data_IF_415168165291
#
_entry.id   IF_415168165291
#
_cell.length_a   1.000
_cell.length_b   1.000
_cell.length_c   1.000
_cell.angle_alpha   90.00
_cell.angle_beta   90.00
_cell.angle_gamma   90.00
#
_symmetry.space_group_name_H-M   'P 1'
#
loop_
_entity.id
_entity.type
_entity.pdbx_description
1 polymer ?
#
# COMPACT_ATOMS: atom_id res chain seq x y z
N UNK A 1 -8.38 7.02 -5.37
CA UNK A 1 -6.81 6.67 -4.59
C UNK A 1 -6.68 7.49 -3.45
N UNK A 2 -6.32 6.83 -2.50
CA UNK A 2 -5.14 8.22 -1.27
C UNK A 2 -4.20 8.67 -2.29
N UNK A 3 -3.67 9.63 -1.81
CA UNK A 3 -3.05 10.48 -2.06
C UNK A 3 -1.66 9.87 -1.06
N UNK A 4 -0.13 9.37 -1.54
CA UNK A 4 0.72 8.70 -0.58
C UNK A 4 1.37 9.86 -0.75
N UNK A 5 1.59 10.51 0.36
CA UNK A 5 2.77 11.33 0.85
C UNK A 5 3.82 10.55 1.48
N UNK A 6 5.37 11.05 1.37
CA UNK A 6 6.53 10.84 1.28
C UNK A 6 7.38 11.67 2.15
N UNK A 7 8.42 11.30 3.05
CA UNK A 7 9.02 12.81 3.61
C UNK A 7 10.05 13.00 2.60
N UNK A 8 10.56 14.16 2.95
CA UNK A 8 11.82 14.74 2.40
C UNK A 8 13.02 14.29 2.74
N UNK A 9 13.37 13.21 3.49
CA UNK A 9 14.62 12.99 3.62
C UNK A 9 14.48 11.86 2.88
N UNK A 10 13.82 11.24 2.03
CA UNK A 10 14.22 10.13 1.02
C UNK A 10 15.37 10.21 0.08
N UNK A 11 15.54 8.75 0.61
CA UNK A 11 17.38 8.53 -0.19
C UNK A 11 16.63 8.66 -1.84
N UNK A 12 18.06 8.55 -2.58
CA UNK A 12 17.88 8.89 -4.21
C UNK A 12 17.70 7.42 -4.27
N UNK A 13 16.73 7.60 -5.21
CA UNK A 13 15.61 6.04 -5.96
C UNK A 13 15.22 4.96 -5.08
N UNK A 14 14.43 5.92 -3.48
CA UNK A 14 13.91 5.00 -3.18
C UNK A 14 12.53 5.31 -3.20
N UNK A 15 11.46 6.27 -3.24
CA UNK A 15 10.59 6.80 -3.66
C UNK A 15 10.64 7.18 -5.87
N UNK A 16 11.79 6.97 -5.98
CA UNK A 16 11.67 7.37 -7.18
C UNK A 16 11.13 5.70 -8.34
N UNK A 17 10.00 6.36 -9.37
CA UNK A 17 9.41 5.53 -10.12
C UNK A 17 10.74 4.62 -10.78
N UNK A 18 10.57 3.21 -10.66
CA UNK A 18 11.20 2.03 -11.33
C UNK A 18 11.33 2.36 -12.64
N UNK A 19 10.12 3.65 -13.79
CA UNK A 19 10.65 4.10 -14.61
C UNK A 19 10.27 5.43 -15.06
N UNK A 20 10.88 6.35 -15.94
CA UNK A 20 10.71 7.89 -16.00
C UNK A 20 9.31 8.31 -16.12
N UNK A 21 8.44 7.57 -17.01
CA UNK A 21 7.22 7.73 -17.22
C UNK A 21 5.82 7.10 -16.33
N UNK A 22 6.19 6.37 -15.18
CA UNK A 22 4.94 6.11 -14.57
C UNK A 22 5.94 6.16 -13.38
N UNK A 23 5.10 7.14 -12.13
CA UNK A 23 5.43 7.65 -11.09
C UNK A 23 5.51 6.38 -10.21
N UNK A 24 4.69 5.55 -9.98
CA UNK A 24 4.76 4.49 -8.66
C UNK A 24 3.51 3.30 -9.34
N UNK A 25 3.47 2.51 -9.42
CA UNK A 25 2.70 1.41 -9.40
C UNK A 25 1.55 0.82 -8.01
N UNK A 26 0.51 1.05 -7.78
CA UNK A 26 -0.10 0.29 -6.76
C UNK A 26 -1.42 -0.70 -7.22
N UNK A 27 -1.86 -2.04 -7.27
CA UNK A 27 -2.85 -2.85 -7.18
C UNK A 27 -3.48 -2.98 -6.14
N UNK A 28 -4.65 -3.19 -6.58
CA UNK A 28 -5.96 -3.46 -6.43
C UNK A 28 -6.49 -4.73 -6.41
N UNK A 29 -7.05 -5.32 -5.53
CA UNK A 29 -7.83 -6.56 -5.15
C UNK A 29 -8.98 -6.06 -4.80
N UNK A 30 -10.44 -6.26 -5.23
CA UNK A 30 -11.82 -5.58 -5.05
C UNK A 30 -12.49 -6.99 -5.04
N UNK A 31 -13.35 -7.63 -3.85
CA UNK A 31 -14.03 -7.92 -3.78
C UNK A 31 -15.22 -7.78 -2.07
N UNK A 32 -16.13 -8.56 -2.43
CA UNK A 32 -17.67 -8.61 -1.03
C UNK A 32 -16.60 -9.10 0.25
N UNK A 33 -16.94 -8.40 1.14
CA UNK A 33 -16.04 -7.96 2.56
C UNK A 33 -16.46 -9.85 3.00
N UNK A 34 -15.31 -10.23 3.36
CA UNK A 34 -15.44 -11.49 3.58
C UNK A 34 -16.10 -11.36 5.36
N UNK A 35 -15.84 -10.49 6.00
CA UNK A 35 -16.60 -10.22 7.50
C UNK A 35 -17.83 -9.77 7.12
N UNK A 36 -18.67 -9.19 6.50
CA UNK A 36 -19.77 -8.78 5.79
C UNK A 36 -20.04 -8.79 4.28
N UNK A 37 -20.53 -9.33 3.97
CA UNK A 37 -21.55 -9.67 2.65
C UNK A 37 -22.04 -8.39 2.12
N UNK A 38 -22.27 -7.60 2.62
CA UNK A 38 -22.77 -5.78 2.33
C UNK A 38 -21.72 -5.01 2.13
N UNK A 39 -20.65 -5.44 2.16
CA UNK A 39 -19.39 -4.53 1.81
C UNK A 39 -18.62 -4.87 1.18
N UNK A 40 -17.62 -4.00 0.82
CA UNK A 40 -16.84 -4.17 -0.64
C UNK A 40 -15.49 -4.20 0.07
N UNK A 41 -14.89 -4.92 0.12
CA UNK A 41 -12.89 -5.16 0.31
C UNK A 41 -12.43 -4.31 -0.82
N UNK A 42 -11.70 -3.44 -0.38
CA UNK A 42 -10.28 -3.07 -1.25
C UNK A 42 -9.09 -3.41 -0.67
N UNK A 43 -8.47 -4.37 -1.19
CA UNK A 43 -6.55 -4.67 -0.97
C UNK A 43 -5.90 -3.76 -1.72
N UNK A 44 -5.27 -2.65 -1.14
CA UNK A 44 -4.26 -2.47 -2.20
C UNK A 44 -3.10 -2.94 -1.99
N UNK A 45 -1.84 -3.00 -2.64
CA UNK A 45 -0.26 -2.99 -2.26
C UNK A 45 0.57 -2.17 -3.23
N UNK A 46 0.83 -1.27 -2.72
CA UNK A 46 2.24 -0.15 -3.52
C UNK A 46 3.50 -0.91 -3.56
N UNK A 47 4.03 -1.00 -4.79
CA UNK A 47 5.19 -1.79 -5.25
C UNK A 47 6.03 -0.72 -5.50
N UNK A 48 7.36 -1.17 -4.44
CA UNK A 48 8.48 0.17 -4.48
C UNK A 48 9.35 -1.05 -5.23
N UNK A 49 10.16 -0.38 -5.82
CA UNK A 49 11.46 -1.02 -6.82
C UNK A 49 12.84 -1.33 -5.83
N UNK A 50 12.93 -0.64 -4.30
CA UNK A 50 13.57 -0.63 -3.26
C UNK A 50 12.81 -0.68 -1.90
N UNK A 51 13.08 -1.16 -1.21
CA UNK A 51 13.18 -0.55 -0.05
C UNK A 51 15.08 -0.21 0.51
N UNK A 52 15.32 1.35 0.65
CA UNK A 52 16.53 1.59 0.93
C UNK A 52 17.23 1.15 2.16
N UNK A 53 16.46 1.34 3.35
CA UNK A 53 16.65 1.22 4.87
C UNK A 53 16.94 2.43 5.36
N UNK A 54 16.87 2.08 6.74
CA UNK A 54 17.43 3.05 7.49
C UNK A 54 18.31 2.64 8.51
N UNK A 55 18.90 3.55 9.87
CA UNK A 55 19.73 3.15 10.28
C UNK A 55 20.44 1.97 11.12
N UNK A 56 19.27 1.27 11.17
CA UNK A 56 19.32 -0.15 12.05
C UNK A 56 18.99 -1.42 11.36
N UNK A 57 18.29 -1.12 10.02
CA UNK A 57 17.72 -2.04 9.41
C UNK A 57 18.36 -2.06 7.45
N UNK A 58 19.20 -2.93 6.98
CA UNK A 58 19.57 -2.93 5.81
C UNK A 58 18.69 -2.87 4.61
N UNK A 59 18.51 -1.85 4.03
CA UNK A 59 17.67 -2.02 2.39
C UNK A 59 17.36 -3.36 1.59
N UNK A 60 16.61 -3.15 0.75
CA UNK A 60 16.30 -4.64 -0.72
C UNK A 60 15.85 -4.14 -1.87
N UNK A 61 16.17 -4.96 -2.44
CA UNK A 61 15.59 -4.85 -3.78
C UNK A 61 14.32 -5.35 -3.78
N UNK A 62 13.17 -4.52 -4.21
CA UNK A 62 12.31 -4.83 -3.81
C UNK A 62 10.92 -4.72 -2.59
N UNK A 63 9.69 -4.03 -2.82
CA UNK A 63 8.88 -4.05 -1.32
C UNK A 63 7.44 -4.14 -1.71
N UNK A 64 6.62 -4.20 -0.83
CA UNK A 64 5.48 -5.07 -1.46
C UNK A 64 4.51 -4.25 0.24
N UNK A 65 4.10 -3.08 -0.14
CA UNK A 65 3.22 -2.28 1.37
C UNK A 65 1.94 -2.50 1.29
N UNK A 66 0.75 -3.26 2.22
CA UNK A 66 -0.19 -3.35 2.08
C UNK A 66 -1.31 -2.26 2.69
N UNK A 67 -2.26 -1.77 1.84
CA UNK A 67 -3.09 -1.12 2.66
C UNK A 67 -4.82 -1.77 2.16
N UNK A 68 -5.63 -1.07 3.02
CA UNK A 68 -6.84 -1.95 2.80
C UNK A 68 -7.90 -0.63 3.44
N UNK A 69 -8.79 -0.79 2.15
CA UNK A 69 -10.39 0.19 2.60
C UNK A 69 -11.31 -1.02 2.57
N UNK A 70 -12.24 -0.62 3.49
CA UNK A 70 -14.09 -0.86 3.61
C UNK A 70 -14.65 -0.41 3.05
N UNK A 71 -15.33 -0.17 1.99
CA UNK A 71 -16.85 0.40 1.32
C UNK A 71 -18.04 -0.25 2.00
N UNK A 72 -18.97 0.43 2.30
CA UNK A 72 -20.15 0.19 2.45
C UNK A 72 -21.28 1.58 1.62
N UNK A 73 -22.49 0.46 1.65
CA UNK A 73 -23.31 1.26 0.72
C UNK A 73 -23.61 3.28 1.44
N UNK A 74 -23.75 3.87 1.05
CA UNK A 74 -24.01 5.43 1.37
C UNK A 74 -24.36 6.20 -0.24
N UNK A 75 -25.99 6.53 -0.25
CA UNK A 75 -26.57 7.27 -1.06
C UNK A 75 -26.10 8.63 -1.10
N UNK A 76 -25.54 9.03 -0.16
CA UNK A 76 -25.42 10.72 -0.40
C UNK A 76 -24.11 10.47 -0.99
N UNK A 77 -23.43 9.63 -1.19
CA UNK A 77 -21.84 9.37 -2.06
C UNK A 77 -22.41 9.19 -3.24
N UNK A 78 -21.57 10.09 -4.58
CA UNK A 78 -21.46 10.16 -6.14
C UNK A 78 -21.72 8.49 -6.20
N UNK A 79 -20.82 7.61 -5.63
CA UNK A 79 -20.61 6.05 -6.44
C UNK A 79 -21.60 5.17 -5.67
N UNK A 80 -22.26 6.50 -4.60
CA UNK A 80 -23.42 5.18 -4.01
C UNK A 80 -22.49 4.07 -2.89
N UNK A 81 -21.51 4.40 -2.65
CA UNK A 81 -20.76 3.74 -1.70
C UNK A 81 -19.85 4.94 -0.65
N UNK A 82 -19.59 5.18 0.59
CA UNK A 82 -18.66 5.34 1.41
C UNK A 82 -17.82 4.82 2.45
N UNK A 83 -16.02 4.95 2.28
CA UNK A 83 -15.29 4.58 2.72
C UNK A 83 -15.85 4.66 4.47
N UNK A 84 -15.87 3.30 4.80
CA UNK A 84 -16.02 2.63 5.94
C UNK A 84 -14.87 3.12 7.05
N UNK A 85 -13.71 2.16 6.45
CA UNK A 85 -12.69 2.02 7.57
C UNK A 85 -11.46 2.42 6.72
N UNK A 86 -10.81 2.59 6.66
CA UNK A 86 -9.03 1.95 6.36
C UNK A 86 -8.20 1.33 7.57
N UNK A 87 -7.14 0.64 6.77
CA UNK A 87 -6.16 0.01 7.41
C UNK A 87 -4.78 -0.04 6.62
N UNK A 88 -3.84 0.64 7.34
CA UNK A 88 -2.33 0.13 7.01
C UNK A 88 -1.89 -1.39 7.81
N UNK A 89 -0.66 -1.76 7.21
CA UNK A 89 0.38 -2.58 8.28
C UNK A 89 1.50 -2.66 7.60
N UNK A 90 2.29 -1.85 8.40
CA UNK A 90 4.03 -1.62 8.15
C UNK A 90 4.31 -2.61 8.63
N UNK A 91 5.99 -3.22 8.66
CA UNK A 91 7.29 -4.57 8.63
C UNK A 91 6.23 -5.85 9.49
N UNK A 92 4.91 -6.21 8.15
CA UNK A 92 3.83 -7.11 8.57
C UNK A 92 5.36 -8.35 8.82
N UNK A 93 4.80 -9.19 9.99
CA UNK A 93 5.17 -10.18 10.66
C UNK A 93 6.40 -10.16 11.15
N UNK A 94 7.45 -9.09 11.12
CA UNK A 94 8.92 -8.70 11.81
C UNK A 94 8.33 -8.40 13.63
N UNK A 95 8.81 -8.12 14.31
CA UNK A 95 8.76 -7.47 15.35
C UNK A 95 8.63 -6.16 15.94
N UNK A 96 8.43 -5.15 14.78
CA UNK A 96 8.13 -4.10 14.17
C UNK A 96 6.84 -4.04 13.30
N UNK A 97 5.89 -4.73 13.33
CA UNK A 97 4.55 -5.26 13.22
C UNK A 97 4.13 -3.59 13.64
N UNK A 98 3.73 -2.88 12.96
CA UNK A 98 2.77 -1.85 12.76
C UNK A 98 0.97 -2.12 12.30
N UNK A 99 -0.22 -1.71 12.82
CA UNK A 99 -0.97 -1.85 12.36
C UNK A 99 -1.60 -0.44 12.83
N UNK A 100 -2.68 0.21 11.92
CA UNK A 100 -3.19 1.21 11.72
C UNK A 100 -4.58 1.18 11.40
N UNK A 101 -5.67 1.30 12.06
CA UNK A 101 -7.10 1.26 11.62
C UNK A 101 -7.99 2.75 12.19
N UNK A 102 -8.72 3.33 10.88
CA UNK A 102 -9.03 5.03 10.92
C UNK A 102 -10.64 4.33 10.67
N UNK A 103 -11.56 4.56 11.80
CA UNK A 103 -12.96 4.13 10.92
C UNK A 103 -13.43 5.87 10.81
N UNK A 104 -14.06 5.57 9.57
CA UNK A 104 -14.39 6.62 8.89
C UNK A 104 -15.74 7.67 8.49
N UNK A 105 -16.58 6.21 9.31
CA UNK A 105 -17.90 7.18 9.24
C UNK A 105 -18.75 7.29 7.92
N UNK A 106 -18.49 6.97 6.71
CA UNK A 106 -19.05 6.68 5.48
C UNK A 106 -18.58 7.85 5.02
N UNK A 107 -17.02 8.20 4.74
CA UNK A 107 -16.77 9.27 4.18
C UNK A 107 -16.96 9.27 2.47
N UNK A 108 -17.48 10.37 2.10
CA UNK A 108 -17.39 10.55 0.49
C UNK A 108 -16.11 10.86 -0.18
N UNK A 109 -15.16 11.61 0.74
CA UNK A 109 -13.28 12.19 0.67
C UNK A 109 -12.56 11.73 0.49
N UNK A 110 -12.91 10.69 1.10
CA UNK A 110 -11.51 10.11 1.82
C UNK A 110 -10.70 9.75 0.74
N UNK A 111 -9.29 10.28 0.75
CA UNK A 111 -8.51 10.61 -0.26
C UNK A 111 -8.10 11.33 -1.26
N UNK A 112 -9.52 12.25 -1.46
CA UNK A 112 -9.40 13.60 -2.43
C UNK A 112 -8.43 14.19 -2.20
N UNK A 113 -7.86 14.89 -3.25
CA UNK A 113 -6.60 16.16 -3.13
C UNK A 113 -7.69 17.54 -2.91
N UNK A 114 -7.25 18.21 -1.95
CA UNK A 114 -7.64 19.62 -1.27
C UNK A 114 -9.09 19.80 -0.72
N UNK A 115 -8.91 18.74 0.06
CA UNK A 115 -10.32 18.99 1.19
C UNK A 115 -11.00 17.76 1.74
N UNK A 116 -9.82 16.73 0.84
CA UNK A 116 -10.26 14.69 1.84
C UNK A 116 -9.87 14.92 2.97
N UNK A 117 -10.55 14.05 3.78
CA UNK A 117 -9.92 13.60 5.18
C UNK A 117 -9.29 12.37 4.94
N UNK A 118 -8.64 12.25 4.97
CA UNK A 118 -7.30 10.74 4.30
C UNK A 118 -6.72 11.08 4.01
N UNK A 119 -5.08 10.74 4.78
CA UNK A 119 -3.94 10.46 3.76
C UNK A 119 -3.31 9.39 4.12
N UNK A 120 -2.20 8.99 3.34
CA UNK A 120 -1.46 7.31 3.23
C UNK A 120 -0.01 8.27 3.14
N UNK A 121 0.88 7.67 4.22
CA UNK A 121 2.06 8.19 4.62
C UNK A 121 2.61 6.63 4.09
N UNK A 122 4.11 6.79 3.44
CA UNK A 122 4.93 6.01 3.22
C UNK A 122 5.94 6.24 4.27
N UNK A 123 6.53 5.68 5.19
CA UNK A 123 8.09 5.90 5.72
C UNK A 123 9.01 6.38 5.28
N UNK A 124 10.15 7.21 5.39
CA UNK A 124 11.20 7.38 4.77
C UNK A 124 12.28 6.22 4.70
N UNK A 125 12.51 5.72 3.65
CA UNK A 125 13.19 4.40 3.03
C UNK A 125 13.10 3.50 3.37
N UNK A 126 12.52 3.44 4.04
CA UNK A 126 11.51 1.79 4.45
C UNK A 126 10.08 1.70 3.75
N UNK A 127 9.15 2.37 3.68
CA UNK A 127 7.97 2.65 3.07
C UNK A 127 6.70 1.69 3.36
N UNK A 128 6.90 1.38 4.86
CA UNK A 128 5.76 1.54 5.59
C UNK A 128 4.65 2.32 5.35
N UNK A 129 3.58 2.03 5.42
CA UNK A 129 2.45 2.54 5.27
C UNK A 129 1.87 3.10 6.48
N UNK A 130 1.37 4.11 6.68
CA UNK A 130 0.70 4.45 7.72
C UNK A 130 -0.53 5.45 7.45
N UNK A 131 -1.23 5.58 8.50
CA UNK A 131 -2.21 6.94 8.01
C UNK A 131 -2.66 8.21 9.09
N UNK A 132 -1.44 7.92 9.89
CA UNK A 132 -0.78 9.58 10.56
C UNK A 132 0.92 9.16 10.40
N UNK A 133 1.28 10.98 10.52
CA UNK A 133 2.59 10.98 10.92
C UNK A 133 2.85 10.36 12.47
N UNK A 134 2.44 10.70 13.23
CA UNK A 134 2.44 10.40 14.55
C UNK A 134 2.46 9.07 15.04
N UNK A 135 1.77 8.30 14.15
CA UNK A 135 2.07 6.74 14.11
C UNK A 135 3.50 6.30 13.43
N UNK A 136 3.84 6.95 11.95
CA UNK A 136 4.66 6.17 11.47
C UNK A 136 5.78 6.90 11.94
N UNK A 137 6.18 7.73 13.07
CA UNK A 137 7.33 8.40 13.60
C UNK A 137 7.33 7.17 15.00
N UNK A 138 6.22 6.34 15.44
CA UNK A 138 6.74 5.46 16.70
C UNK A 138 6.72 4.52 16.14
N UNK A 139 6.70 4.41 14.49
CA UNK A 139 6.63 2.88 13.50
C UNK A 139 8.57 2.46 13.53
N UNK A 140 8.19 0.96 12.48
CA UNK A 140 9.96 0.63 12.76
C UNK A 140 10.53 0.19 14.00
N UNK A 141 11.73 -0.34 13.71
CA UNK A 141 12.30 -0.61 14.90
C UNK A 141 12.58 0.44 16.11
N UNK A 142 12.49 0.77 16.72
CA UNK A 142 12.89 1.24 17.58
C UNK A 142 12.65 3.37 17.36
N UNK A 143 11.26 3.23 16.73
CA UNK A 143 10.55 4.83 15.90
C UNK A 143 11.75 5.05 14.84
N UNK A 144 12.24 4.09 14.17
CA UNK A 144 13.09 4.21 12.95
C UNK A 144 11.74 4.79 11.57
N UNK A 145 10.95 5.17 11.80
CA UNK A 145 10.22 5.50 10.67
C UNK A 145 9.60 6.95 10.58
N UNK A 146 9.74 7.45 9.79
CA UNK A 146 9.72 9.01 9.47
C UNK A 146 8.39 9.66 8.84
N UNK A 147 7.97 10.20 9.04
CA UNK A 147 6.74 10.28 8.08
C UNK A 147 6.13 12.52 8.07
N UNK A 148 6.58 12.49 6.73
CA UNK A 148 5.84 13.94 6.79
C UNK A 148 5.60 14.39 5.62
N UNK A 149 4.66 15.43 5.53
CA UNK A 149 3.90 16.25 4.26
C UNK A 149 4.96 16.48 3.06
N UNK A 150 6.36 16.14 2.87
CA UNK A 150 7.32 16.34 2.15
C UNK A 150 6.88 16.49 0.80
N UNK A 151 6.68 15.57 0.02
CA UNK A 151 6.11 15.46 -1.18
C UNK A 151 4.95 14.58 -1.69
N UNK A 152 4.36 14.09 -2.48
CA UNK A 152 3.49 13.21 -3.42
C UNK A 152 3.85 12.66 -4.08
N UNK A 153 3.58 11.16 -4.18
CA UNK A 153 3.84 10.57 -5.48
C UNK A 153 2.14 10.15 -6.68
N UNK A 154 2.20 10.38 -7.74
CA UNK A 154 0.57 10.30 -7.92
C UNK A 154 1.23 8.13 -8.31
N UNK A 155 0.00 7.43 -8.34
CA UNK A 155 0.08 6.24 -8.44
C UNK A 155 -0.76 5.46 -9.48
N UNK A 156 -0.29 4.94 -10.20
CA UNK A 156 -1.24 3.93 -11.20
C UNK A 156 -2.08 2.68 -10.61
N UNK A 157 -3.24 2.85 -10.02
CA UNK A 157 -4.27 1.89 -9.54
C UNK A 157 -4.63 0.72 -11.03
N UNK A 158 -4.19 -0.25 -10.38
CA UNK A 158 -4.67 -1.51 -11.44
C UNK A 158 -5.31 -2.59 -10.37
N UNK A 159 -6.62 -2.32 -11.18
CA UNK A 159 -7.84 -3.64 -10.22
C UNK A 159 -6.94 -5.24 -11.21
N UNK A 160 -6.50 -5.46 -10.50
CA UNK A 160 -5.67 -7.12 -10.92
C UNK A 160 -6.83 -8.13 -11.11
N UNK A 161 -7.97 -8.08 -10.74
CA UNK A 161 -8.80 -9.20 -10.14
C UNK A 161 -8.53 -10.17 -9.37
N UNK A 162 -9.05 -11.04 -9.25
CA UNK A 162 -8.89 -12.11 -8.60
C UNK A 162 -7.69 -13.56 -9.27
N UNK A 163 -7.41 -14.51 -8.46
CA UNK A 163 -6.24 -15.16 -8.29
C UNK A 163 -6.81 -16.31 -10.14
N UNK A 164 -8.48 -16.75 -10.05
CA UNK A 164 -9.09 -17.46 -10.74
C UNK A 164 -9.43 -17.02 -11.67
N UNK A 165 -9.57 -15.23 -11.73
CA UNK A 165 -10.08 -15.00 -12.57
C UNK A 165 -9.34 -13.27 -12.70
N UNK A 166 -8.10 -13.43 -13.45
CA UNK A 166 -7.16 -12.47 -13.47
C UNK A 166 -6.96 -11.01 -14.65
N UNK A 167 -7.28 -10.44 -14.31
CA UNK A 167 -7.34 -9.01 -14.96
C UNK A 167 -5.96 -8.61 -15.45
N UNK A 168 -5.08 -8.57 -14.66
CA UNK A 168 -3.55 -8.36 -14.66
C UNK A 168 -2.62 -9.57 -14.22
N UNK A 169 -1.75 -10.08 -14.51
CA UNK A 169 -0.51 -11.16 -14.22
C UNK A 169 0.69 -10.40 -14.44
N UNK A 170 1.45 -10.25 -15.45
CA UNK A 170 2.48 -9.92 -15.99
C UNK A 170 2.39 -8.38 -15.19
N UNK A 171 3.66 -7.53 -14.74
CA UNK A 171 4.05 -6.82 -14.15
C UNK A 171 4.68 -5.54 -15.15
N UNK A 172 5.38 -6.07 -16.26
CA UNK A 172 6.46 -5.62 -17.51
C UNK A 172 5.57 -4.21 -18.08
N UNK A 173 4.41 -4.03 -18.14
CA UNK A 173 3.90 -3.04 -19.16
C UNK A 173 4.05 -2.08 -17.68
N UNK A 174 3.98 -1.99 -16.17
CA UNK A 174 3.41 -1.50 -15.20
C UNK A 174 4.65 -1.28 -14.28
N UNK A 175 6.38 -1.13 -15.07
CA UNK A 175 7.42 -0.76 -14.21
C UNK A 175 7.98 -2.64 -14.22
N UNK A 176 7.44 -2.99 -14.02
CA UNK A 176 8.12 -4.44 -13.17
C UNK A 176 8.61 -5.77 -14.24
N UNK A 177 9.24 -5.53 -14.94
CA UNK A 177 9.76 -6.58 -16.22
C UNK A 177 9.86 -7.69 -15.12
N UNK A 178 9.35 -9.10 -16.07
CA UNK A 178 9.54 -10.06 -14.83
C UNK A 178 9.40 -10.41 -13.64
N UNK A 179 7.89 -9.82 -13.51
CA UNK A 179 7.41 -9.96 -12.12
C UNK A 179 6.11 -10.05 -12.19
N UNK A 180 5.23 -10.84 -11.38
CA UNK A 180 3.73 -11.52 -11.59
C UNK A 180 3.30 -11.30 -10.56
N UNK A 181 1.87 -10.71 -10.34
CA UNK A 181 0.37 -10.48 -9.29
C UNK A 181 0.55 -11.75 -8.48
N UNK A 182 0.78 -13.06 -9.32
CA UNK A 182 -0.45 -13.87 -8.49
C UNK A 182 0.60 -15.40 -8.44
N UNK A 183 1.99 -15.00 -8.42
CA UNK A 183 3.03 -16.05 -8.31
C UNK A 183 3.60 -15.63 -7.10
N UNK A 184 3.48 -16.83 -6.08
CA UNK A 184 3.95 -16.78 -4.93
C UNK A 184 5.48 -16.40 -4.98
N UNK A 185 6.24 -16.03 -5.70
CA UNK A 185 7.74 -15.89 -5.70
C UNK A 185 8.02 -14.33 -5.14
N UNK A 186 8.93 -13.95 -4.28
CA UNK A 186 9.20 -12.70 -3.34
C UNK A 186 8.94 -11.81 -4.63
N UNK A 187 8.57 -10.44 -4.61
CA UNK A 187 8.70 -9.34 -5.44
C UNK A 187 10.29 -8.94 -5.27
N UNK A 188 11.09 -8.33 -6.25
CA UNK A 188 12.23 -8.08 -6.28
C UNK A 188 12.09 -6.90 -6.92
N UNK A 189 11.41 -5.78 -7.25
CA UNK A 189 11.02 -4.35 -7.74
C UNK A 189 12.12 -4.96 -9.31
N UNK A 190 12.03 -5.91 -10.09
CA UNK A 190 12.91 -6.32 -11.40
C UNK A 190 14.12 -5.62 -11.30
N UNK A 191 14.90 -5.83 -10.35
CA UNK A 191 16.23 -5.68 -9.63
C UNK A 191 17.16 -6.98 -9.74
N UNK A 192 16.68 -8.57 -10.17
CA UNK A 192 16.72 -9.59 -10.09
C UNK A 192 17.97 -10.50 -8.91
N UNK A 193 18.22 -9.18 -7.79
CA UNK A 193 18.80 -10.22 -6.45
C UNK A 193 17.56 -9.76 -5.27
N UNK A 194 17.04 -11.16 -5.48
CA UNK A 194 15.39 -11.27 -4.11
C UNK A 194 16.75 -11.21 -2.63
N UNK A 195 17.23 -10.37 -2.36
CA UNK A 195 18.24 -10.36 -1.27
C UNK A 195 17.57 -10.22 0.06
N UNK A 196 16.43 -9.92 -0.11
CA UNK A 196 15.34 -9.73 1.54
C UNK A 196 14.01 -10.04 1.34
N UNK A 197 13.59 -9.83 2.73
CA UNK A 197 11.93 -10.35 2.70
C UNK A 197 10.94 -9.64 2.27
N UNK A 198 10.71 -9.20 0.96
CA UNK A 198 9.52 -8.06 0.60
C UNK A 198 8.20 -8.50 0.72
N UNK A 199 8.32 -9.86 0.87
CA UNK A 199 6.90 -10.52 0.87
C UNK A 199 7.18 -11.00 -0.78
N UNK A 200 5.32 -11.35 -1.20
CA UNK A 200 5.30 -12.16 -2.16
C UNK A 200 3.64 -10.79 -2.75
N UNK A 201 3.37 -10.50 -3.98
CA UNK A 201 1.91 -9.44 -4.08
C UNK A 201 1.07 -10.71 -4.17
N UNK A 202 1.51 -11.82 -4.49
CA UNK A 202 -0.09 -12.99 -3.93
C UNK A 202 -0.32 -13.06 -2.36
N UNK A 203 0.70 -13.00 -1.80
CA UNK A 203 0.34 -13.51 -0.27
C UNK A 203 -0.03 -12.28 0.43
N UNK A 204 0.27 -10.95 -0.40
CA UNK A 204 -0.48 -9.47 0.64
C UNK A 204 -1.89 -9.47 0.21
N UNK A 205 -2.44 -9.77 -1.42
CA UNK A 205 -3.36 -9.43 -1.75
C UNK A 205 -4.02 -10.92 -1.26
N UNK A 206 -4.24 -11.68 -0.87
CA UNK A 206 -5.00 -12.91 -0.38
C UNK A 206 -5.25 -13.20 1.31
N UNK A 207 -3.96 -12.47 1.57
CA UNK A 207 -4.30 -12.54 3.23
C UNK A 207 -5.67 -11.10 3.70
N UNK A 208 -6.40 -12.52 4.32
CA UNK A 208 -7.30 -11.40 5.17
C UNK A 208 -7.58 -10.73 6.17
N UNK A 209 -6.54 -11.19 6.94
CA UNK A 209 -5.73 -10.42 7.98
C UNK A 209 -5.47 -8.59 7.43
N UNK A 210 -5.19 -8.48 6.54
CA UNK A 210 -5.13 -7.21 6.02
C UNK A 210 -5.90 -6.28 6.09
N UNK A 211 -7.66 -6.78 5.88
CA UNK A 211 -8.50 -5.75 5.64
C UNK A 211 -8.79 -5.25 6.43
N UNK A 212 -9.19 -4.05 6.67
CA UNK A 212 -9.62 -2.89 6.87
C UNK A 212 -10.86 -3.62 7.84
N UNK A 213 -11.56 -3.50 8.65
CA UNK A 213 -12.71 -3.81 9.45
C UNK A 213 -13.59 -3.38 8.71
N UNK A 214 -14.63 -4.58 8.81
CA UNK A 214 -16.05 -4.24 8.73
C UNK A 214 -17.41 -3.47 9.80
N UNK A 215 -17.08 -3.88 10.74
CA UNK A 215 -17.66 -3.81 11.91
C UNK A 215 -16.37 -2.63 13.16
#
# INVERSE_FOLDING_TARGET
MPWVWFDTGENYGCSGPAAPWNPGTALARIRPHPGDGGKIAIQYVLLYSRDCGDFFASGHDGDVEPFALTLAPNADCPDGYGVYAAQTVAHEGTVADSRETQYLGLSCTWGRLGGGTGVLFSSENKHGNYLSTARCDRGGFWGSDHCSYGFQVPYNVLNVGERTRRRINALGAYQFPNEYVWFGTAFCGSRGACGGHAGSILSKLNTDGLLAPAY
#
